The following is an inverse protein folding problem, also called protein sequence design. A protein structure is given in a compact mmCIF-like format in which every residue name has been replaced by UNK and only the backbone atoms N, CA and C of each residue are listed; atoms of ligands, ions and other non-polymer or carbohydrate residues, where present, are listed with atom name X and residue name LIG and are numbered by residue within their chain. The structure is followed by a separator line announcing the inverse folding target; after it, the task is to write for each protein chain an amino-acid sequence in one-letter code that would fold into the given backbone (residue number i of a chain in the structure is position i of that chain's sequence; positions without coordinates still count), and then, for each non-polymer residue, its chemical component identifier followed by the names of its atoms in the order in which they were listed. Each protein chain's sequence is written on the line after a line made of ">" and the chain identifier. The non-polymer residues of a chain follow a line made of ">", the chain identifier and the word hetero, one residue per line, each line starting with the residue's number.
data_IF_424992332759
#
_entry.id   IF_424992332759
#
_cell.length_a   1.000
_cell.length_b   1.000
_cell.length_c   1.000
_cell.angle_alpha   90.00
_cell.angle_beta   90.00
_cell.angle_gamma   90.00
#
_symmetry.space_group_name_H-M   'P 1'
#
loop_
_entity.id
_entity.type
_entity.pdbx_description
1 polymer ?
#
# COMPACT_ATOMS: atom_id res chain seq x y z
N UNK A 1 5.42 13.57 -28.05
CA UNK A 1 4.43 12.83 -27.28
C UNK A 1 5.53 11.68 -26.37
N UNK A 2 5.09 12.03 -25.29
CA UNK A 2 5.90 11.21 -23.91
C UNK A 2 5.09 9.98 -23.87
N UNK A 3 5.27 8.91 -24.31
CA UNK A 3 5.23 7.57 -24.84
C UNK A 3 3.75 7.18 -23.45
N UNK A 4 3.05 6.98 -23.50
CA UNK A 4 2.66 5.99 -22.69
C UNK A 4 2.81 4.82 -21.43
N UNK A 5 3.47 5.07 -20.58
CA UNK A 5 4.28 4.66 -19.56
C UNK A 5 3.49 2.87 -19.60
N UNK A 6 2.30 3.05 -19.76
CA UNK A 6 1.38 1.49 -19.79
C UNK A 6 0.29 1.84 -20.65
N UNK A 7 0.14 1.07 -21.73
CA UNK A 7 -0.65 0.86 -23.18
C UNK A 7 -1.72 0.85 -22.86
N UNK A 8 -3.35 1.35 -23.55
CA UNK A 8 -4.67 0.34 -22.75
C UNK A 8 -4.95 -0.82 -22.78
N UNK A 9 -4.19 -1.54 -23.60
CA UNK A 9 -4.46 -3.24 -23.45
C UNK A 9 -3.47 -3.80 -22.28
N UNK A 10 -2.66 -3.53 -21.73
CA UNK A 10 -1.64 -3.75 -20.69
C UNK A 10 -2.57 -3.47 -19.34
N UNK A 11 -3.56 -1.80 -19.43
CA UNK A 11 -4.14 -1.32 -18.48
C UNK A 11 -5.51 -2.31 -18.61
N UNK A 12 -6.18 -2.59 -19.13
CA UNK A 12 -7.37 -3.36 -19.13
C UNK A 12 -6.96 -4.84 -18.63
N UNK A 13 -5.99 -5.26 -19.52
CA UNK A 13 -5.52 -6.62 -18.51
C UNK A 13 -5.75 -6.83 -17.80
N UNK A 14 -4.83 -5.74 -16.67
CA UNK A 14 -4.65 -5.67 -15.00
C UNK A 14 -6.24 -5.32 -14.50
N UNK A 15 -6.88 -4.72 -14.86
CA UNK A 15 -8.14 -4.40 -14.10
C UNK A 15 -8.76 -5.65 -14.34
N UNK A 16 -9.07 -6.04 -15.84
CA UNK A 16 -9.97 -7.36 -16.09
C UNK A 16 -9.23 -8.71 -14.78
N UNK A 17 -8.12 -8.78 -14.39
CA UNK A 17 -7.49 -9.63 -13.96
C UNK A 17 -7.17 -9.28 -12.68
N UNK A 18 -7.70 -8.43 -12.02
CA UNK A 18 -7.25 -7.77 -10.31
C UNK A 18 -7.38 -8.55 -9.74
N UNK A 19 -6.87 -8.63 -8.71
CA UNK A 19 -6.65 -9.57 -7.58
C UNK A 19 -8.04 -9.38 -6.97
N UNK A 20 -8.52 -10.64 -6.67
CA UNK A 20 -9.81 -11.30 -5.93
C UNK A 20 -9.83 -11.82 -4.51
N UNK A 21 -8.69 -12.82 -4.43
CA UNK A 21 -8.49 -13.35 -2.99
C UNK A 21 -8.25 -12.58 -1.86
N UNK A 22 -7.86 -13.14 -0.38
CA UNK A 22 -7.85 -13.03 0.78
C UNK A 22 -6.17 -11.98 0.47
N UNK A 23 -6.17 -10.95 0.86
CA UNK A 23 -4.70 -10.25 0.80
C UNK A 23 -3.69 -10.95 1.60
N UNK A 24 -4.25 -11.50 2.58
CA UNK A 24 -3.64 -12.33 3.79
C UNK A 24 -2.74 -13.71 3.24
N UNK A 25 -3.90 -14.51 2.76
CA UNK A 25 -3.58 -15.47 2.67
C UNK A 25 -3.87 -16.48 0.56
N UNK A 26 -4.21 -15.35 0.59
CA UNK A 26 -4.56 -15.96 -1.04
C UNK A 26 -5.95 -16.86 -1.22
N UNK A 27 -6.47 -17.45 -0.29
CA UNK A 27 -7.73 -18.04 -0.66
C UNK A 27 -9.09 -17.15 -0.84
N UNK A 28 -10.12 -17.53 -1.49
CA UNK A 28 -11.29 -17.01 -1.67
C UNK A 28 -11.80 -15.72 -0.67
N UNK A 29 -11.79 -14.63 -0.91
CA UNK A 29 -12.27 -13.48 -0.13
C UNK A 29 -13.73 -12.91 -0.08
N UNK A 30 -14.16 -12.94 0.80
CA UNK A 30 -15.66 -11.94 0.81
C UNK A 30 -15.24 -10.57 0.33
N UNK A 31 -16.34 -9.96 0.00
CA UNK A 31 -16.62 -8.75 -0.56
C UNK A 31 -15.09 -7.62 -0.63
N UNK A 32 -14.62 -7.70 0.57
CA UNK A 32 -13.13 -6.77 0.94
C UNK A 32 -12.11 -7.07 0.76
N UNK A 33 -11.73 -8.14 0.12
CA UNK A 33 -10.24 -8.75 0.47
C UNK A 33 -9.73 -9.20 1.78
N UNK A 34 -10.32 -9.62 2.25
CA UNK A 34 -10.02 -10.66 3.72
C UNK A 34 -11.11 -11.91 3.59
N UNK A 35 -10.47 -12.76 3.96
CA UNK A 35 -11.29 -14.25 4.24
C UNK A 35 -11.57 -13.79 5.97
N UNK A 36 -12.68 -15.02 6.30
CA UNK A 36 -13.17 -15.30 7.70
C UNK A 36 -12.57 -15.53 8.61
N UNK A 37 -11.30 -16.34 8.11
CA UNK A 37 -10.11 -16.24 9.07
C UNK A 37 -8.76 -16.37 9.33
N UNK A 38 -8.80 -14.68 8.42
CA UNK A 38 -7.88 -13.95 8.28
C UNK A 38 -8.27 -12.62 9.21
N UNK A 39 -6.97 -12.19 10.29
CA UNK A 39 -7.48 -10.99 11.17
C UNK A 39 -6.55 -10.35 10.69
N UNK A 40 -7.08 -8.76 10.81
CA UNK A 40 -5.99 -7.76 10.35
C UNK A 40 -6.44 -6.44 11.52
N UNK A 41 -5.45 -5.60 11.23
CA UNK A 41 -6.20 -4.24 11.80
C UNK A 41 -6.76 -3.26 10.71
N UNK A 42 -6.88 -3.99 9.73
CA UNK A 42 -7.83 -2.87 8.79
C UNK A 42 -9.16 -3.57 8.10
N UNK A 43 -10.01 -3.28 8.18
CA UNK A 43 -11.61 -3.86 7.88
C UNK A 43 -11.80 -4.04 6.17
N UNK A 44 -11.22 -3.44 5.55
CA UNK A 44 -11.21 -3.59 3.87
C UNK A 44 -9.64 -3.54 3.18
N UNK A 45 -9.54 -4.29 2.16
CA UNK A 45 -8.26 -4.45 1.35
C UNK A 45 -8.71 -4.40 0.53
N UNK A 46 -8.40 -3.64 -1.14
CA UNK A 46 -7.87 -3.94 -2.51
C UNK A 46 -6.24 -4.03 -3.13
N UNK A 47 -6.40 -4.87 -3.75
CA UNK A 47 -5.22 -5.17 -4.53
C UNK A 47 -5.49 -4.60 -5.78
N UNK A 48 -4.45 -4.39 -6.63
CA UNK A 48 -4.48 -3.59 -8.18
C UNK A 48 -4.15 -5.23 -8.97
N UNK A 49 -3.48 -5.99 -8.32
CA UNK A 49 -3.14 -7.50 -8.93
C UNK A 49 -1.64 -8.02 -8.35
N UNK A 50 -2.01 -9.41 -8.92
CA UNK A 50 -0.63 -9.63 -8.41
C UNK A 50 1.44 -8.94 -8.90
N UNK A 51 2.08 -9.03 -7.93
CA UNK A 51 3.25 -8.59 -8.41
C UNK A 51 4.12 -9.35 -9.57
N UNK A 52 3.58 -9.45 -10.87
CA UNK A 52 4.32 -10.37 -11.79
C UNK A 52 4.20 -9.71 -12.94
N UNK A 53 4.63 -10.02 -14.11
CA UNK A 53 4.53 -9.13 -15.69
C UNK A 53 4.81 -7.65 -15.82
N UNK A 54 3.93 -6.83 -16.30
CA UNK A 54 3.69 -5.36 -16.09
C UNK A 54 3.48 -4.92 -15.20
N UNK A 55 2.72 -5.22 -14.74
CA UNK A 55 2.62 -4.27 -12.82
C UNK A 55 3.84 -4.67 -12.51
N UNK A 56 4.58 -5.61 -12.25
CA UNK A 56 6.23 -5.29 -11.56
C UNK A 56 7.05 -4.56 -12.14
N UNK A 57 7.21 -4.50 -13.79
CA UNK A 57 7.75 -3.79 -14.58
C UNK A 57 7.38 -1.92 -14.07
N UNK A 58 6.06 -2.02 -14.02
CA UNK A 58 5.59 -0.31 -13.62
C UNK A 58 5.78 -0.28 -12.43
N UNK A 59 5.87 -1.03 -11.37
CA UNK A 59 6.33 -0.58 -10.26
C UNK A 59 8.06 -0.58 -9.87
N UNK A 60 8.89 -1.40 -10.50
CA UNK A 60 10.26 -1.06 -10.37
C UNK A 60 10.52 0.05 -11.23
N UNK A 61 10.31 0.83 -12.35
CA UNK A 61 10.52 1.54 -13.36
C UNK A 61 9.78 2.66 -12.12
N UNK A 62 8.94 2.98 -11.55
CA UNK A 62 8.44 4.15 -10.82
C UNK A 62 9.27 3.73 -9.45
N UNK A 63 9.98 3.08 -9.02
CA UNK A 63 10.50 2.87 -7.89
C UNK A 63 12.29 3.05 -8.09
N UNK A 64 12.98 2.47 -9.40
CA UNK A 64 14.19 2.32 -9.56
C UNK A 64 14.91 3.07 -10.76
N UNK A 65 13.78 3.70 -11.38
CA UNK A 65 14.11 4.29 -13.01
C UNK A 65 13.98 5.83 -13.02
N UNK A 66 13.28 6.20 -12.03
CA UNK A 66 13.00 7.66 -11.53
C UNK A 66 12.24 8.26 -12.27
N UNK A 67 10.76 7.12 -13.62
CA UNK A 67 9.89 7.34 -14.14
C UNK A 67 8.37 7.91 -13.48
N UNK A 68 8.55 9.40 -13.14
CA UNK A 68 7.53 9.97 -11.77
C UNK A 68 6.37 9.55 -12.75
N UNK A 69 6.73 9.88 -13.97
CA UNK A 69 5.42 9.89 -14.86
C UNK A 69 4.57 8.58 -14.70
N UNK A 70 4.72 7.30 -14.39
CA UNK A 70 4.33 6.49 -13.85
C UNK A 70 3.52 6.00 -13.15
N UNK A 71 3.90 7.59 -12.04
CA UNK A 71 2.55 7.50 -11.03
C UNK A 71 1.18 7.73 -11.36
N UNK A 72 0.81 8.84 -12.50
CA UNK A 72 -0.40 8.64 -12.97
C UNK A 72 -1.06 7.13 -13.46
N UNK A 73 -0.46 6.42 -14.12
CA UNK A 73 -1.00 4.98 -14.73
C UNK A 73 -1.27 3.76 -13.43
N UNK A 74 -0.42 4.04 -11.90
CA UNK A 74 -0.77 3.57 -10.96
C UNK A 74 -2.00 4.06 -10.25
N UNK A 75 -2.35 5.50 -10.26
CA UNK A 75 -3.52 6.21 -9.74
C UNK A 75 -4.57 5.64 -10.70
N UNK A 76 -4.18 5.67 -11.95
CA UNK A 76 -5.28 5.06 -12.71
C UNK A 76 -5.84 3.81 -12.64
N UNK A 77 -4.97 2.83 -12.42
CA UNK A 77 -5.65 1.45 -11.73
C UNK A 77 -6.11 1.68 -10.67
N UNK A 78 -5.43 2.23 -9.62
CA UNK A 78 -5.88 2.33 -8.28
C UNK A 78 -7.81 2.81 -8.10
N UNK A 79 -8.01 3.91 -9.25
CA UNK A 79 -8.49 4.57 -9.51
C UNK A 79 -9.80 3.50 -9.82
N UNK A 80 -9.81 2.43 -10.92
CA UNK A 80 -10.23 1.58 -11.60
C UNK A 80 -10.74 0.28 -10.57
N UNK A 81 -9.67 -0.09 -10.07
CA UNK A 81 -9.98 -1.44 -9.21
C UNK A 81 -10.91 -0.80 -7.52
N UNK A 82 -10.90 0.54 -7.33
CA UNK A 82 -11.28 0.67 -6.19
C UNK A 82 -13.04 1.09 -6.32
N UNK A 83 -13.88 0.67 -5.55
CA UNK A 83 -14.85 0.76 -5.61
C UNK A 83 -15.49 2.54 -5.40
N UNK A 84 -16.14 3.04 -5.26
CA UNK A 84 -16.92 4.16 -4.93
C UNK A 84 -16.47 4.28 -3.58
N UNK A 85 -15.74 5.60 -2.87
CA UNK A 85 -15.62 5.66 -1.52
C UNK A 85 -16.55 6.84 -1.04
N UNK A 86 -16.49 6.45 0.21
CA UNK A 86 -17.41 7.40 1.25
C UNK A 86 -16.80 9.20 0.79
N UNK A 87 -17.83 9.54 0.96
CA UNK A 87 -16.96 11.12 1.80
C UNK A 87 -16.73 11.04 3.13
N UNK A 88 -15.34 11.80 3.20
CA UNK A 88 -14.60 12.09 4.50
C UNK A 88 -13.61 11.08 4.44
N UNK A 89 -13.73 9.76 3.58
CA UNK A 89 -11.79 8.87 3.50
C UNK A 89 -11.25 10.00 3.17
N UNK A 90 -10.29 9.64 4.64
CA UNK A 90 -8.51 10.31 4.54
C UNK A 90 -7.48 9.67 3.50
N UNK A 91 -6.75 9.65 2.52
CA UNK A 91 -5.88 9.38 2.10
C UNK A 91 -4.46 8.83 2.74
N UNK A 92 -4.08 8.19 2.98
CA UNK A 92 -2.70 7.88 3.71
C UNK A 92 -1.65 7.34 3.19
N UNK A 93 -0.34 8.10 2.56
CA UNK A 93 0.49 7.07 2.20
C UNK A 93 1.12 6.20 3.32
N UNK A 94 1.76 4.98 2.73
CA UNK A 94 2.58 4.15 4.05
C UNK A 94 4.08 4.73 3.72
N UNK A 95 4.57 5.06 5.07
CA UNK A 95 5.62 6.00 4.67
C UNK A 95 7.07 5.42 4.08
N UNK A 96 7.56 6.16 3.00
CA UNK A 96 8.86 5.18 2.27
C UNK A 96 10.38 5.56 3.91
N UNK A 97 11.00 4.49 3.55
CA UNK A 97 12.40 4.54 3.96
C UNK A 97 12.82 5.65 3.59
N UNK A 98 13.76 6.77 4.72
CA UNK A 98 14.54 8.02 4.30
C UNK A 98 15.86 7.51 3.29
N UNK A 99 16.39 6.13 3.11
CA UNK A 99 17.16 6.42 2.40
C UNK A 99 16.61 6.29 0.61
N UNK A 100 15.52 5.28 0.97
CA UNK A 100 14.87 4.91 -0.46
C UNK A 100 13.88 6.46 -1.39
N UNK A 101 14.09 7.70 -0.12
CA UNK A 101 13.88 8.75 -0.40
C UNK A 101 15.00 9.39 -1.17
N UNK A 102 15.98 9.67 -0.62
CA UNK A 102 17.56 10.00 -0.77
C UNK A 102 17.45 9.73 -2.05
N UNK A 103 17.55 8.51 -2.10
CA UNK A 103 18.04 7.41 -4.02
C UNK A 103 17.46 8.39 -4.53
N UNK A 104 15.94 8.01 -4.80
CA UNK A 104 14.85 8.34 -5.94
C UNK A 104 14.77 9.75 -6.05
N UNK A 105 15.26 10.56 -4.90
CA UNK A 105 14.67 11.98 -4.98
C UNK A 105 13.31 12.32 -4.68
N UNK A 106 12.61 11.11 -4.00
CA UNK A 106 11.03 11.83 -3.79
C UNK A 106 10.49 10.69 -3.08
N UNK A 107 9.08 10.53 -2.74
CA UNK A 107 8.44 9.68 -1.81
C UNK A 107 7.40 9.44 -2.72
N UNK A 108 8.02 7.90 -3.55
CA UNK A 108 7.03 7.49 -4.34
C UNK A 108 5.40 7.54 -3.82
N UNK A 109 5.18 6.52 -2.66
CA UNK A 109 3.50 6.86 -1.96
C UNK A 109 3.41 8.01 -1.75
N UNK A 110 3.95 8.78 -1.30
CA UNK A 110 3.60 10.13 -1.37
C UNK A 110 2.74 11.09 -2.20
N UNK A 111 3.52 10.54 -3.47
CA UNK A 111 2.99 11.35 -5.01
C UNK A 111 1.57 10.28 -5.30
N UNK A 112 1.68 8.72 -5.51
CA UNK A 112 0.60 7.82 -5.73
C UNK A 112 -0.45 8.38 -5.01
N UNK A 113 -0.45 8.31 -3.40
CA UNK A 113 -2.06 8.87 -2.27
C UNK A 113 -2.29 10.43 -2.59
N UNK A 114 -1.30 10.99 -2.86
CA UNK A 114 -1.86 12.53 -3.02
C UNK A 114 -2.44 12.84 -4.33
N UNK A 115 -1.89 12.17 -5.95
CA UNK A 115 -2.68 11.84 -7.12
C UNK A 115 -3.74 11.42 -7.04
N UNK A 116 -3.90 10.09 -6.29
CA UNK A 116 -5.55 9.25 -6.34
C UNK A 116 -6.44 10.28 -4.97
N UNK A 117 -5.72 10.63 -3.68
CA UNK A 117 -6.72 11.71 -3.77
C UNK A 117 -7.55 12.59 -4.35
N UNK A 118 -6.54 13.21 -5.09
CA UNK A 118 -6.90 14.72 -6.25
C UNK A 118 -8.03 13.65 -6.87
N UNK A 119 -7.51 12.89 -7.69
CA UNK A 119 -8.61 12.60 -8.88
C UNK A 119 -9.99 11.72 -8.06
N UNK A 120 -10.23 11.39 -6.66
CA UNK A 120 -11.60 10.93 -6.19
C UNK A 120 -11.54 12.22 -4.98
N UNK A 121 -11.25 13.52 -5.04
CA UNK A 121 -11.84 14.42 -4.01
C UNK A 121 -12.03 13.94 -2.78
N UNK A 122 -10.52 13.73 -2.52
CA UNK A 122 -10.97 13.13 -1.42
C UNK A 122 -10.02 13.72 -0.02
N UNK A 123 -9.90 13.48 1.04
CA UNK A 123 -8.63 14.57 1.95
C UNK A 123 -7.32 13.69 1.55
N UNK A 124 -5.77 14.74 1.76
CA UNK A 124 -5.15 13.88 1.83
C UNK A 124 -4.21 13.85 3.33
N UNK A 125 -3.85 13.19 3.94
CA UNK A 125 -2.90 13.34 5.05
C UNK A 125 -1.82 11.96 4.86
N UNK A 126 -0.39 13.00 5.38
CA UNK A 126 0.85 12.60 5.34
C UNK A 126 1.01 12.10 7.26
N UNK A 127 0.04 11.54 7.53
CA UNK A 127 -0.33 11.52 9.18
C UNK A 127 0.80 9.98 9.74
N UNK A 128 1.54 9.68 8.67
CA UNK A 128 2.47 8.17 9.44
C UNK A 128 3.85 8.85 9.25
N UNK A 129 4.40 8.52 10.63
CA UNK A 129 6.29 8.98 10.28
C UNK A 129 7.12 7.84 10.03
N UNK A 130 8.23 7.15 9.86
CA UNK A 130 9.03 6.41 10.04
C UNK A 130 9.62 7.09 11.24
N UNK A 131 9.47 6.08 12.41
CA UNK A 131 10.56 6.40 13.84
C UNK A 131 12.02 6.65 13.05
N UNK A 132 12.62 7.67 13.53
CA UNK A 132 13.92 7.74 13.52
C UNK A 132 15.11 6.20 14.18
N UNK A 133 15.12 5.45 14.26
CA UNK A 133 15.62 4.46 14.91
C UNK A 133 16.77 3.94 14.23
N UNK A 134 17.96 4.50 15.24
CA UNK A 134 19.27 3.41 15.28
C UNK A 134 18.94 2.33 15.41
N UNK A 135 19.30 1.93 14.18
CA UNK A 135 19.34 0.10 14.01
C UNK A 135 20.66 -0.40 14.46
N UNK A 136 20.35 -0.54 16.25
CA UNK A 136 21.40 -1.36 16.91
C UNK A 136 21.63 -3.07 15.96
N UNK A 137 22.92 -2.75 15.45
CA UNK A 137 23.05 -3.94 15.05
C UNK A 137 23.40 -5.14 16.15
N UNK A 138 23.01 -6.84 15.93
CA UNK A 138 23.39 -7.70 16.94
C UNK A 138 22.22 -7.86 17.85
N UNK A 139 20.95 -7.67 17.46
CA UNK A 139 19.88 -8.43 17.88
C UNK A 139 18.96 -9.51 17.52
N UNK A 140 18.13 -9.67 18.69
CA UNK A 140 17.74 -10.76 18.81
C UNK A 140 16.24 -11.16 18.00
N UNK A 141 15.72 -12.27 17.87
CA UNK A 141 14.86 -12.00 16.84
C UNK A 141 13.08 -11.22 17.52
N UNK A 142 13.12 -11.93 18.66
CA UNK A 142 12.09 -10.36 19.95
C UNK A 142 12.65 -9.36 20.00
N UNK A 143 13.95 -8.29 19.69
CA UNK A 143 14.26 -7.35 19.70
C UNK A 143 13.73 -6.66 17.74
N UNK A 144 14.08 -7.51 17.02
CA UNK A 144 13.63 -7.24 15.60
C UNK A 144 12.10 -7.36 15.68
N UNK A 145 11.32 -8.01 16.40
CA UNK A 145 9.88 -7.61 16.28
C UNK A 145 9.29 -6.77 16.64
N UNK A 146 10.08 -6.34 18.11
CA UNK A 146 10.39 -5.03 18.35
C UNK A 146 10.07 -4.05 18.11
N UNK A 147 10.98 -3.58 17.28
CA UNK A 147 11.85 -2.35 16.35
C UNK A 147 10.91 -2.38 15.13
N UNK A 148 10.11 -3.72 14.48
CA UNK A 148 9.18 -3.39 13.59
C UNK A 148 7.57 -2.90 14.07
N UNK A 149 7.53 -3.06 15.48
CA UNK A 149 6.15 -2.19 15.59
C UNK A 149 6.63 -0.96 16.03
N UNK A 150 7.97 -0.70 16.34
CA UNK A 150 8.30 0.86 16.84
C UNK A 150 8.57 1.95 15.07
N UNK A 151 8.32 0.94 14.47
CA UNK A 151 8.85 1.60 12.72
C UNK A 151 7.96 2.55 12.31
N UNK A 152 6.81 3.14 12.77
CA UNK A 152 5.95 4.27 12.61
C UNK A 152 5.89 4.98 13.67
N UNK A 153 5.14 6.04 13.81
CA UNK A 153 4.64 7.04 14.43
C UNK A 153 3.84 7.86 14.25
N UNK A 154 2.47 8.20 14.76
CA UNK A 154 1.30 9.43 14.42
C UNK A 154 0.92 9.94 15.22
N UNK A 155 1.17 11.45 15.21
CA UNK A 155 0.24 12.17 16.40
C UNK A 155 -1.43 11.76 15.98
N UNK A 156 -1.77 12.43 16.96
CA UNK A 156 -3.44 12.30 17.11
C UNK A 156 -4.17 12.68 15.55
N UNK A 157 -5.36 11.74 15.36
CA UNK A 157 -5.90 12.02 13.78
C UNK A 157 -7.67 12.16 14.41
N UNK A 158 -7.78 13.05 13.59
CA UNK A 158 -9.75 13.47 13.94
C UNK A 158 -10.35 11.56 13.76
N UNK A 159 -11.34 10.90 14.29
CA UNK A 159 -11.61 10.14 14.09
C UNK A 159 -12.80 10.23 12.87
N UNK A 160 -12.18 8.76 12.34
CA UNK A 160 -12.68 8.89 10.74
C UNK A 160 -12.41 7.83 10.18
N UNK A 161 -12.49 7.29 9.05
CA UNK A 161 -11.99 6.74 7.91
C UNK A 161 -10.64 6.70 7.27
N UNK A 162 -9.63 5.90 7.25
CA UNK A 162 -8.17 6.03 6.86
C UNK A 162 -7.69 5.30 5.77
N UNK A 163 -7.73 5.40 4.90
CA UNK A 163 -7.20 4.49 3.38
C UNK A 163 -5.75 4.62 3.14
N UNK A 164 -5.23 3.80 3.66
CA UNK A 164 -3.75 3.54 3.45
C UNK A 164 -3.15 2.86 2.27
N UNK A 165 -2.24 3.87 1.67
CA UNK A 165 -2.16 3.23 0.34
C UNK A 165 -0.40 3.19 -0.04
N UNK A 166 -0.42 2.01 -0.22
CA UNK A 166 1.06 1.02 -0.57
C UNK A 166 0.99 0.34 -1.87
N UNK A 167 2.85 0.35 -2.17
CA UNK A 167 2.76 -0.35 -3.74
C UNK A 167 2.68 -1.84 -3.48
N UNK A 168 3.95 -2.36 -2.52
CA UNK A 168 3.66 -4.19 -2.51
C UNK A 168 3.00 -4.73 -1.35
N UNK A 169 2.34 -5.31 -1.29
CA UNK A 169 1.59 -6.24 -0.32
C UNK A 169 2.81 -7.90 -0.81
N UNK A 170 3.18 -7.91 0.79
CA UNK A 170 4.44 -8.82 1.09
C UNK A 170 3.69 -10.02 1.99
N UNK A 171 4.35 -9.64 3.59
CA UNK A 171 4.08 -10.22 4.40
C UNK A 171 2.85 -9.79 5.10
N UNK A 172 2.42 -8.24 4.23
CA UNK A 172 1.72 -7.31 4.83
C UNK A 172 1.93 -6.73 6.49
N UNK A 173 3.28 -7.00 6.90
CA UNK A 173 3.69 -6.70 8.44
C UNK A 173 3.09 -5.05 8.29
N UNK A 174 4.25 -4.32 7.33
CA UNK A 174 4.47 -2.93 7.16
C UNK A 174 2.90 -2.21 7.25
N UNK A 175 1.86 -2.48 6.75
CA UNK A 175 0.72 -2.15 6.55
C UNK A 175 0.11 -2.54 7.58
N UNK A 176 0.09 -3.68 8.55
CA UNK A 176 -0.38 -3.86 9.60
C UNK A 176 -0.39 -2.83 10.65
N UNK A 177 1.24 -2.91 11.02
CA UNK A 177 1.58 -1.75 11.78
C UNK A 177 0.99 -0.46 11.88
N UNK A 178 1.49 0.13 9.97
CA UNK A 178 1.15 1.17 10.06
C UNK A 178 -1.00 1.62 9.98
N UNK A 179 -1.76 0.12 10.24
CA UNK A 179 -3.22 0.71 10.54
C UNK A 179 -2.58 0.37 12.29
N UNK A 180 -2.56 -0.30 12.92
CA UNK A 180 -2.50 -0.34 14.14
C UNK A 180 -2.09 0.63 14.94
N UNK A 181 -0.68 2.19 13.97
CA UNK A 181 -0.85 3.28 14.50
C UNK A 181 -1.79 4.22 14.52
N UNK A 182 -2.54 4.20 13.08
CA UNK A 182 -3.52 4.74 13.22
C UNK A 182 -4.85 4.48 13.42
N UNK A 183 -5.52 3.21 14.15
CA UNK A 183 -6.07 3.11 14.95
C UNK A 183 -5.92 3.87 16.53
N UNK A 184 -4.41 3.24 17.12
CA UNK A 184 -3.99 3.95 18.41
C UNK A 184 -4.28 5.69 18.07
N UNK A 185 -3.75 6.37 17.40
CA UNK A 185 -3.76 7.60 16.93
C UNK A 185 -5.29 8.37 17.12
N UNK A 186 -6.67 7.67 16.90
CA UNK A 186 -7.94 8.00 17.14
C UNK A 186 -8.77 7.57 16.01
N UNK A 187 -7.96 7.13 14.59
CA UNK A 187 -8.76 6.41 13.45
C UNK A 187 -10.11 5.84 13.97
N UNK A 188 -11.02 6.10 13.53
CA UNK A 188 -12.26 4.91 13.82
C UNK A 188 -12.17 3.04 12.98
N UNK A 189 -11.73 3.38 11.60
CA UNK A 189 -11.46 2.90 10.65
C UNK A 189 -10.32 2.37 10.02
N UNK A 190 -9.65 1.50 9.43
CA UNK A 190 -8.53 1.67 8.73
C UNK A 190 -8.83 0.48 7.25
N UNK A 191 -8.54 1.20 6.22
CA UNK A 191 -8.57 0.41 5.09
C UNK A 191 -7.35 0.32 4.14
N UNK A 192 -6.99 -0.06 3.18
CA UNK A 192 -6.16 -0.50 2.90
C UNK A 192 -6.19 -0.82 0.75
N UNK A 193 -5.28 -0.43 0.62
CA UNK A 193 -5.43 -0.21 -1.41
C UNK A 193 -3.72 -0.46 -1.55
N UNK A 194 -3.61 -1.43 -1.98
CA UNK A 194 -1.97 -1.86 -2.40
C UNK A 194 -2.16 -1.75 -3.80
N UNK A 195 -0.95 -1.51 -4.54
CA UNK A 195 -1.12 -1.75 -6.22
C UNK A 195 -0.71 -3.26 -6.17
N UNK A 196 -0.05 -3.94 -5.71
CA UNK A 196 -0.04 -5.45 -5.89
C UNK A 196 0.27 -5.98 -4.47
N UNK A 197 0.47 -7.22 -5.07
CA UNK A 197 0.60 -8.55 -3.89
C UNK A 197 1.58 -9.63 -4.37
N UNK A 198 2.67 -9.74 -3.52
CA UNK A 198 3.52 -10.43 -3.80
C UNK A 198 2.81 -11.74 -4.08
N UNK A 199 3.07 -12.95 -5.24
CA UNK A 199 2.65 -13.89 -4.90
C UNK A 199 2.80 -14.90 -4.16
N UNK A 200 2.01 -15.92 -3.78
CA UNK A 200 2.76 -16.87 -2.62
C UNK A 200 3.40 -17.88 -2.99
N UNK A 201 4.72 -17.84 -2.83
CA UNK A 201 5.51 -19.17 -3.01
C UNK A 201 5.11 -20.47 -2.79
N UNK A 202 4.73 -21.26 -3.44
CA UNK A 202 4.33 -22.39 -3.44
C UNK A 202 5.20 -23.32 -2.67
N UNK A 203 6.37 -22.96 -1.89
CA UNK A 203 7.36 -23.75 -1.23
C UNK A 203 6.96 -23.53 0.21
N UNK A 204 6.39 -24.38 0.80
CA UNK A 204 6.16 -24.31 2.07
C UNK A 204 4.98 -25.53 2.55
N UNK A 205 5.20 -26.54 2.02
CA UNK A 205 4.38 -28.07 2.73
C UNK A 205 5.17 -28.90 2.12
N UNK A 206 6.34 -29.29 2.47
CA UNK A 206 7.01 -30.67 2.76
C UNK A 206 7.43 -30.81 4.64
#
# INVERSE_FOLDING_TARGET
>A
MIGAILCDNCKNNIIDNRYSGCIACGKPAARYGLCRRCRAPFARAWCVGERANVLKALINQYKFERARAAKHAIVDLLDAVLPPLPDGVTIVPVPTIPPHIRQRGYDHMALVARGFARRRQLSYRAAIQRASNTIQHGTTRATRLRQAKQAFECGDVPPGIYLLVDDVYTTGATVRYAADVLLRAGATEVWIAVVSRQPFSRTANV
#
